data_IF_940307031286
#
_entry.id   IF_940307031286
#
_cell.length_a   1.000
_cell.length_b   1.000
_cell.length_c   1.000
_cell.angle_alpha   90.00
_cell.angle_beta   90.00
_cell.angle_gamma   90.00
#
_symmetry.space_group_name_H-M   'P 1'
#
loop_
_entity.id
_entity.type
_entity.pdbx_description
1 polymer ?
#
# COMPACT_ATOMS: atom_id res chain seq x y z
N UNK A 1 93.31 25.86 2.76
CA UNK A 1 94.26 25.80 2.27
C UNK A 1 93.40 25.34 0.88
N UNK A 2 93.53 26.66 -0.34
CA UNK A 2 93.10 26.05 -1.53
C UNK A 2 91.22 26.83 -1.47
N UNK A 3 91.01 27.78 -2.67
CA UNK A 3 92.66 28.74 -3.51
C UNK A 3 91.24 29.51 -4.37
N UNK A 4 92.13 30.91 -4.65
CA UNK A 4 91.15 31.65 -5.22
C UNK A 4 90.90 31.61 -6.62
N UNK A 5 89.59 31.84 -7.08
CA UNK A 5 89.27 32.36 -8.41
C UNK A 5 88.56 33.79 -8.46
N UNK A 6 89.08 34.56 -8.72
CA UNK A 6 88.10 35.93 -9.14
C UNK A 6 88.25 36.09 -10.54
N UNK A 7 87.03 36.24 -10.79
CA UNK A 7 87.19 36.87 -12.44
C UNK A 7 87.25 38.15 -12.92
N UNK A 8 88.96 37.80 -13.25
CA UNK A 8 89.68 39.50 -14.05
C UNK A 8 88.73 39.62 -15.80
N UNK A 9 88.35 41.25 -15.71
CA UNK A 9 88.39 41.18 -17.20
C UNK A 9 86.70 41.80 -17.23
N UNK A 10 86.13 42.74 -17.31
CA UNK A 10 86.95 44.28 -17.65
C UNK A 10 85.91 45.81 -17.02
N UNK A 11 86.69 46.44 -16.15
CA UNK A 11 86.62 47.60 -16.43
C UNK A 11 87.36 48.63 -16.92
N UNK A 12 87.11 49.24 -17.73
CA UNK A 12 88.14 50.03 -18.23
C UNK A 12 88.66 50.97 -17.54
N UNK A 13 89.98 51.64 -17.97
CA UNK A 13 90.49 52.48 -17.45
C UNK A 13 90.21 53.95 -17.03
N UNK A 14 88.95 54.38 -16.91
CA UNK A 14 87.96 55.69 -16.81
C UNK A 14 87.56 56.15 -15.42
N UNK A 15 88.20 55.21 -14.43
CA UNK A 15 87.24 55.13 -12.92
C UNK A 15 89.24 56.09 -11.92
N UNK A 16 90.01 56.65 -12.34
CA UNK A 16 90.99 57.22 -11.75
C UNK A 16 90.94 58.40 -11.88
N UNK A 17 90.47 58.97 -12.78
CA UNK A 17 89.70 60.43 -12.19
C UNK A 17 88.66 60.87 -11.40
N UNK A 18 87.85 60.24 -10.75
CA UNK A 18 86.70 59.81 -10.40
C UNK A 18 86.97 59.33 -8.86
N UNK A 19 88.00 59.20 -8.08
CA UNK A 19 88.32 58.01 -6.80
C UNK A 19 88.31 59.33 -5.74
N UNK A 20 87.47 58.90 -4.75
CA UNK A 20 87.73 59.37 -3.85
C UNK A 20 88.72 60.38 -3.20
N UNK A 21 90.29 59.53 -3.41
CA UNK A 21 91.38 59.76 -3.23
C UNK A 21 91.94 61.05 -4.25
N UNK A 22 91.37 60.71 -5.52
CA UNK A 22 91.78 61.70 -6.60
C UNK A 22 91.24 63.14 -5.84
N UNK A 23 89.71 63.14 -5.50
CA UNK A 23 89.07 64.61 -5.25
C UNK A 23 89.72 65.14 -4.49
N UNK A 24 90.34 64.10 -3.30
CA UNK A 24 91.04 65.14 -2.05
C UNK A 24 92.37 65.37 -2.23
N UNK A 25 93.34 65.26 -3.00
CA UNK A 25 94.30 65.14 -3.45
C UNK A 25 94.03 66.66 -4.27
N UNK A 26 92.99 67.04 -5.45
CA UNK A 26 92.32 68.46 -5.87
C UNK A 26 92.38 69.34 -4.98
N UNK A 27 91.16 68.95 -3.93
CA UNK A 27 90.85 69.94 -2.80
C UNK A 27 92.09 69.85 -2.04
N UNK A 28 92.74 69.44 -1.55
CA UNK A 28 94.22 69.78 -1.13
C UNK A 28 95.18 70.69 -1.83
N UNK A 29 95.42 70.09 -3.54
CA UNK A 29 95.57 71.73 -4.09
C UNK A 29 95.29 72.62 -4.02
N UNK A 30 94.05 73.07 -4.29
CA UNK A 30 92.94 74.35 -4.07
C UNK A 30 92.96 75.11 -2.89
N UNK A 31 93.23 74.12 -1.51
CA UNK A 31 93.31 74.84 -0.21
C UNK A 31 94.58 75.32 0.00
N UNK A 32 95.22 74.28 -0.23
CA UNK A 32 96.68 75.21 -0.53
C UNK A 32 96.76 76.28 -1.46
N UNK A 33 96.51 76.49 -2.50
CA UNK A 33 96.86 77.84 -3.64
C UNK A 33 95.97 79.02 -2.59
N UNK A 34 94.39 78.64 -2.29
CA UNK A 34 93.75 79.20 -1.58
C UNK A 34 94.21 80.21 -0.01
N UNK A 35 94.95 79.05 0.63
CA UNK A 35 95.27 79.65 2.00
C UNK A 35 94.44 79.14 3.09
N UNK A 36 93.66 78.18 2.83
CA UNK A 36 92.75 78.08 3.74
C UNK A 36 93.28 77.72 5.21
N UNK A 37 92.43 78.33 6.43
CA UNK A 37 93.07 77.60 7.60
C UNK A 37 93.26 76.24 7.97
N UNK A 38 93.53 75.49 9.14
CA UNK A 38 93.62 74.32 9.17
C UNK A 38 92.50 73.72 10.15
N UNK A 39 91.86 74.96 10.60
CA UNK A 39 90.49 74.83 11.10
C UNK A 39 89.21 74.39 10.00
N UNK A 40 89.32 75.16 8.95
CA UNK A 40 88.46 75.22 8.09
C UNK A 40 88.68 73.74 7.59
N UNK A 41 90.09 73.27 7.18
CA UNK A 41 90.39 72.62 6.24
C UNK A 41 89.30 70.60 6.86
N UNK A 42 89.66 70.55 8.44
CA UNK A 42 89.93 69.98 9.50
C UNK A 42 88.01 69.68 9.44
N UNK A 43 87.54 70.88 9.42
CA UNK A 43 85.92 70.94 9.38
C UNK A 43 85.24 69.99 8.13
N UNK A 44 86.06 70.97 6.80
CA UNK A 44 85.27 70.27 5.90
C UNK A 44 85.89 68.89 5.40
N UNK A 45 86.77 68.52 5.98
CA UNK A 45 87.11 66.98 6.12
C UNK A 45 85.92 66.02 6.96
N UNK A 46 85.53 66.55 8.19
CA UNK A 46 84.50 66.26 9.02
C UNK A 46 83.25 65.95 8.77
N UNK A 47 83.03 67.02 7.40
CA UNK A 47 81.58 66.95 6.92
C UNK A 47 81.68 66.21 6.01
N UNK A 48 82.60 66.00 4.97
CA UNK A 48 82.94 64.85 3.96
C UNK A 48 83.23 63.45 4.55
N UNK A 49 83.31 62.95 5.81
CA UNK A 49 83.68 61.85 6.46
C UNK A 49 82.06 61.75 6.77
N UNK A 50 81.64 62.25 7.58
CA UNK A 50 79.98 62.52 8.07
C UNK A 50 79.43 62.06 6.88
N UNK A 51 79.29 62.77 5.56
CA UNK A 51 78.03 62.55 4.88
C UNK A 51 78.44 61.06 4.15
N UNK A 52 79.60 60.82 3.87
CA UNK A 52 80.14 59.54 3.21
C UNK A 52 79.79 58.20 4.55
N UNK A 53 79.60 58.46 5.64
CA UNK A 53 78.81 57.76 6.62
C UNK A 53 77.54 57.68 6.65
N UNK A 54 76.90 58.53 6.31
CA UNK A 54 75.90 58.57 6.21
C UNK A 54 75.27 57.72 4.78
N UNK A 55 76.14 58.03 3.34
CA UNK A 55 75.82 57.33 2.49
C UNK A 55 75.84 55.77 2.81
N UNK A 56 76.74 55.59 4.01
CA UNK A 56 76.83 54.11 3.91
C UNK A 56 75.99 53.41 4.65
N UNK A 57 75.63 54.04 5.91
CA UNK A 57 74.21 53.71 6.13
C UNK A 57 73.28 53.66 6.55
N UNK A 58 72.69 54.43 5.49
CA UNK A 58 71.49 54.72 4.32
C UNK A 58 71.94 52.81 3.08
N UNK A 59 72.84 52.95 2.85
CA UNK A 59 72.86 51.44 1.81
C UNK A 59 72.66 50.03 3.06
N UNK A 60 73.84 50.40 3.87
CA UNK A 60 73.34 49.35 4.84
C UNK A 60 72.04 48.86 5.56
N UNK A 61 71.21 50.15 5.73
CA UNK A 61 69.94 50.32 5.95
C UNK A 61 69.28 49.39 5.28
N UNK A 62 69.08 50.12 3.70
CA UNK A 62 68.78 49.35 3.13
C UNK A 62 68.39 47.62 2.40
N UNK A 63 69.74 47.31 2.43
CA UNK A 63 70.31 45.88 2.46
C UNK A 63 69.48 45.45 3.72
N UNK A 64 69.48 45.33 4.90
CA UNK A 64 69.26 45.17 6.12
C UNK A 64 67.56 44.83 5.66
N UNK A 65 66.78 45.96 5.45
CA UNK A 65 65.00 45.78 4.88
C UNK A 65 64.82 45.00 3.92
N UNK A 66 65.47 45.01 2.59
CA UNK A 66 65.52 43.72 1.73
C UNK A 66 66.18 42.85 2.29
N UNK A 67 67.11 42.35 3.75
CA UNK A 67 67.00 41.06 3.94
C UNK A 67 66.21 40.51 5.02
N UNK A 68 65.49 41.68 5.66
CA UNK A 68 64.19 41.03 6.72
C UNK A 68 63.42 41.23 5.83
N UNK A 69 62.66 41.60 4.58
CA UNK A 69 61.20 41.41 3.63
C UNK A 69 61.75 40.02 3.19
N UNK A 70 62.82 39.97 2.59
CA UNK A 70 63.20 38.35 2.22
C UNK A 70 62.92 37.52 3.11
N UNK A 71 63.25 37.23 4.40
CA UNK A 71 62.99 36.20 5.51
C UNK A 71 61.46 36.19 5.88
N UNK A 72 60.85 37.76 5.46
CA UNK A 72 59.09 37.48 5.51
C UNK A 72 58.89 36.98 4.65
N UNK A 73 59.12 36.71 3.80
CA UNK A 73 58.80 36.41 2.37
C UNK A 73 58.81 34.64 2.84
N UNK A 74 60.07 34.56 2.91
CA UNK A 74 60.24 33.11 3.00
C UNK A 74 59.41 32.08 4.20
N UNK A 75 59.69 32.97 4.97
CA UNK A 75 58.72 32.28 6.30
C UNK A 75 57.23 32.49 5.89
N UNK A 76 56.34 33.27 5.27
CA UNK A 76 55.28 33.29 5.02
C UNK A 76 54.68 32.19 3.98
N UNK A 77 55.90 31.72 2.93
CA UNK A 77 55.77 30.65 1.97
C UNK A 77 55.92 29.49 2.60
N UNK A 78 57.18 29.25 3.49
CA UNK A 78 57.18 27.97 4.17
C UNK A 78 55.98 27.52 5.41
N UNK A 79 55.16 28.91 5.74
CA UNK A 79 53.71 28.67 6.42
C UNK A 79 52.63 28.06 5.53
N UNK A 80 52.59 29.01 4.47
CA UNK A 80 51.48 28.73 3.22
C UNK A 80 51.76 27.27 3.09
N UNK A 81 52.81 26.74 2.84
CA UNK A 81 53.25 25.41 1.92
C UNK A 81 53.47 24.40 3.85
N UNK A 82 53.71 24.61 4.96
CA UNK A 82 52.71 23.43 5.48
C UNK A 82 51.70 23.27 5.90
N UNK A 83 51.09 24.87 5.68
CA UNK A 83 49.63 24.98 6.10
C UNK A 83 48.62 23.81 4.90
N UNK A 84 49.12 23.89 3.59
CA UNK A 84 48.81 23.38 2.45
C UNK A 84 48.65 21.23 2.37
N UNK A 85 49.80 21.58 3.07
CA UNK A 85 50.34 19.95 3.40
C UNK A 85 49.24 19.43 3.88
N UNK A 86 49.20 20.19 5.50
CA UNK A 86 48.05 19.55 6.43
C UNK A 86 46.63 19.29 6.16
N UNK A 87 45.98 20.90 5.21
CA UNK A 87 44.95 20.57 4.67
C UNK A 87 44.63 19.10 3.44
N UNK A 88 45.59 19.02 2.57
CA UNK A 88 45.26 18.18 2.10
C UNK A 88 45.31 16.53 2.26
N UNK A 89 46.77 16.45 3.89
CA UNK A 89 46.78 15.21 4.56
C UNK A 89 47.95 14.92 4.17
N UNK A 90 48.91 15.45 3.08
CA UNK A 90 49.90 15.20 2.55
C UNK A 90 51.20 15.24 3.72
N UNK A 91 52.55 14.44 3.83
CA UNK A 91 53.20 14.58 4.44
C UNK A 91 54.59 15.65 4.42
N UNK A 92 54.55 15.27 2.35
CA UNK A 92 55.80 15.71 1.64
C UNK A 92 55.37 15.84 0.00
N UNK A 93 56.05 16.97 -0.87
CA UNK A 93 55.67 16.72 -1.56
C UNK A 93 56.98 15.69 -2.80
N UNK A 94 56.27 15.10 -3.44
CA UNK A 94 57.16 14.36 -4.19
C UNK A 94 58.56 14.89 -4.87
N UNK A 95 59.76 14.64 -4.70
CA UNK A 95 60.72 15.30 -5.12
C UNK A 95 61.56 16.45 -4.66
N UNK A 96 60.98 16.96 -3.52
CA UNK A 96 61.56 18.05 -3.08
C UNK A 96 62.29 17.37 -1.53
N UNK A 97 63.58 18.12 -1.64
CA UNK A 97 64.20 17.88 -0.35
C UNK A 97 63.55 18.33 0.73
N UNK A 98 63.66 18.38 2.11
CA UNK A 98 63.40 18.64 3.52
C UNK A 98 64.14 20.04 3.77
N UNK A 99 65.26 20.05 3.57
CA UNK A 99 65.98 21.08 3.65
C UNK A 99 66.11 21.70 2.77
N UNK A 100 66.07 23.15 2.50
CA UNK A 100 66.66 23.76 1.10
C UNK A 100 67.52 24.73 1.66
N UNK A 101 68.61 24.69 0.68
CA UNK A 101 70.21 25.27 0.94
C UNK A 101 70.25 25.75 -0.16
N UNK A 102 71.08 27.32 0.52
CA UNK A 102 71.91 28.36 -0.61
C UNK A 102 71.12 29.70 0.22
N UNK A 103 71.23 30.91 -0.87
CA UNK A 103 71.03 31.94 -0.08
C UNK A 103 69.21 32.31 -0.61
N UNK A 104 68.89 33.78 0.72
CA UNK A 104 66.70 33.63 0.79
C UNK A 104 66.61 33.36 -0.43
N UNK A 105 67.34 34.08 -1.74
CA UNK A 105 66.79 34.56 -3.26
C UNK A 105 66.48 32.91 -3.77
N UNK A 106 67.47 31.89 -3.47
CA UNK A 106 67.32 30.52 -4.05
C UNK A 106 66.66 30.09 -3.63
N UNK A 107 65.97 29.63 -2.21
CA UNK A 107 65.50 29.31 -1.24
C UNK A 107 64.04 29.41 -1.76
N UNK A 108 63.57 31.38 -2.13
CA UNK A 108 62.39 31.55 -2.43
C UNK A 108 62.01 30.91 -3.91
N UNK A 109 63.00 31.23 -4.71
CA UNK A 109 63.05 30.55 -5.89
C UNK A 109 62.62 28.97 -5.62
N UNK A 110 63.08 28.27 -5.00
CA UNK A 110 62.18 26.89 -5.26
C UNK A 110 61.16 26.51 -4.72
N UNK A 111 60.81 27.36 -3.56
CA UNK A 111 59.68 27.27 -2.86
C UNK A 111 58.72 27.59 -3.83
N UNK A 112 58.89 28.76 -4.48
CA UNK A 112 57.37 29.51 -5.52
C UNK A 112 57.34 28.59 -6.37
N UNK A 113 57.94 27.47 -7.15
CA UNK A 113 57.09 26.05 -8.17
C UNK A 113 56.45 25.31 -7.24
N UNK A 114 56.32 25.35 -5.93
CA UNK A 114 55.86 24.02 -5.10
C UNK A 114 55.02 24.37 -4.63
N UNK A 115 54.64 25.85 -4.09
CA UNK A 115 53.26 26.07 -3.86
C UNK A 115 52.39 26.36 -5.00
N UNK A 116 52.88 26.43 -6.22
CA UNK A 116 51.77 26.56 -7.31
C UNK A 116 51.57 24.94 -7.39
N UNK A 117 52.11 24.47 -6.95
CA UNK A 117 51.65 22.79 -7.57
C UNK A 117 50.47 22.51 -6.59
N UNK A 118 50.96 22.57 -4.91
CA UNK A 118 49.90 22.64 -4.26
C UNK A 118 48.99 23.53 -4.02
N UNK A 119 48.65 24.94 -4.83
CA UNK A 119 47.60 25.30 -4.80
C UNK A 119 46.78 25.33 -6.21
N UNK A 120 47.18 23.87 -6.52
CA UNK A 120 46.49 23.43 -8.41
C UNK A 120 45.60 22.61 -7.28
N UNK A 121 46.69 21.43 -6.57
CA UNK A 121 46.08 20.17 -6.11
C UNK A 121 44.94 20.45 -4.96
N UNK A 122 45.17 21.53 -4.07
CA UNK A 122 44.02 22.69 -3.87
C UNK A 122 42.86 22.54 -4.11
N UNK A 123 42.94 23.30 -5.42
CA UNK A 123 41.58 23.49 -6.15
C UNK A 123 40.99 22.28 -7.05
N UNK A 124 41.71 21.22 -7.65
CA UNK A 124 41.16 20.23 -8.17
C UNK A 124 40.69 19.51 -6.81
N UNK A 125 40.90 19.38 -5.57
CA UNK A 125 40.84 18.75 -4.88
C UNK A 125 39.31 19.20 -4.21
N UNK A 126 39.18 20.89 -4.11
CA UNK A 126 37.89 21.26 -3.53
C UNK A 126 36.67 21.13 -5.11
N UNK A 127 37.59 20.83 -6.30
CA UNK A 127 36.67 20.71 -6.80
C UNK A 127 35.77 19.24 -6.88
N UNK A 128 36.87 18.20 -6.10
CA UNK A 128 36.20 16.82 -6.66
C UNK A 128 35.49 16.86 -4.88
N UNK A 129 35.62 17.48 -4.40
CA UNK A 129 34.64 17.00 -2.96
C UNK A 129 33.37 18.05 -2.84
N UNK A 130 33.22 19.47 -3.82
CA UNK A 130 32.25 20.01 -4.42
C UNK A 130 31.16 18.68 -5.27
N UNK A 131 32.29 18.22 -5.79
CA UNK A 131 31.45 17.16 -6.83
C UNK A 131 30.60 16.26 -6.21
N UNK A 132 31.24 15.65 -5.38
CA UNK A 132 30.95 14.04 -4.95
C UNK A 132 29.79 14.69 -3.34
N UNK A 133 30.27 15.68 -2.84
CA UNK A 133 29.55 16.26 -2.24
C UNK A 133 27.84 16.56 -2.93
N UNK A 134 27.80 17.68 -4.06
CA UNK A 134 26.73 17.82 -4.39
C UNK A 134 26.23 16.83 -5.07
N UNK A 135 26.21 15.34 -5.53
CA UNK A 135 25.60 14.08 -5.69
C UNK A 135 25.33 13.75 -4.43
N UNK A 136 25.98 13.81 -3.65
CA UNK A 136 25.18 13.33 -2.34
C UNK A 136 23.69 14.19 -1.65
N UNK A 137 23.83 15.16 -1.95
CA UNK A 137 22.78 16.12 -1.69
C UNK A 137 21.73 15.88 -2.53
N UNK A 138 22.10 15.83 -4.09
CA UNK A 138 21.11 15.55 -4.64
C UNK A 138 20.14 14.31 -4.95
N UNK A 139 20.85 13.42 -3.96
CA UNK A 139 20.44 12.09 -4.30
C UNK A 139 19.51 11.86 -2.75
N UNK A 140 20.30 11.93 -1.76
CA UNK A 140 19.40 12.63 -0.65
C UNK A 140 17.92 13.39 -0.30
N UNK A 141 18.01 14.30 -1.21
CA UNK A 141 16.90 15.04 -1.83
C UNK A 141 15.93 14.10 -2.50
N UNK A 142 16.53 13.70 -3.50
CA UNK A 142 15.79 12.67 -4.18
C UNK A 142 15.06 11.43 -3.00
N UNK A 143 16.09 10.74 -2.12
CA UNK A 143 15.49 9.78 -1.09
C UNK A 143 14.38 10.49 -0.55
N UNK A 144 14.50 11.81 -0.10
CA UNK A 144 13.63 12.74 0.98
C UNK A 144 12.50 12.90 0.30
N UNK A 145 12.35 12.61 -1.23
CA UNK A 145 10.91 13.25 -2.09
C UNK A 145 10.75 14.46 -2.75
N UNK A 146 12.04 15.06 -2.46
CA UNK A 146 12.50 16.57 -3.14
C UNK A 146 12.26 16.95 -4.40
N UNK A 147 11.46 17.14 -5.12
CA UNK A 147 11.51 17.57 -6.32
C UNK A 147 13.06 18.12 -6.90
N UNK A 148 13.52 18.07 -8.14
CA UNK A 148 14.62 18.52 -8.91
C UNK A 148 14.31 20.51 -8.90
N UNK A 149 13.32 20.97 -8.58
CA UNK A 149 12.97 22.04 -9.01
C UNK A 149 13.14 22.76 -7.69
N UNK A 150 14.11 22.66 -6.62
CA UNK A 150 14.36 23.15 -5.48
C UNK A 150 15.92 23.52 -5.80
N UNK A 151 16.05 24.50 -6.41
CA UNK A 151 17.43 25.74 -6.68
C UNK A 151 17.84 25.95 -5.54
N UNK A 152 17.71 25.51 -4.42
CA UNK A 152 18.38 25.33 -3.33
C UNK A 152 19.85 24.89 -3.23
N UNK A 153 19.62 23.40 -3.82
CA UNK A 153 20.92 22.23 -3.72
C UNK A 153 21.75 22.57 -4.29
N UNK A 154 22.68 23.90 -5.10
CA UNK A 154 23.34 24.26 -5.98
C UNK A 154 24.69 24.77 -5.10
N UNK A 155 24.47 25.32 -3.50
CA UNK A 155 25.78 25.85 -2.71
C UNK A 155 26.11 24.81 -2.08
N UNK A 156 27.16 23.69 -2.70
CA UNK A 156 27.73 22.96 -1.54
C UNK A 156 28.98 23.59 -0.60
N UNK A 157 28.72 24.32 0.22
CA UNK A 157 29.97 24.40 1.26
C UNK A 157 30.82 23.64 1.53
N UNK A 158 32.63 23.56 0.63
CA UNK A 158 33.31 22.78 1.41
C UNK A 158 34.18 22.73 2.36
N UNK A 159 34.78 22.19 2.98
CA UNK A 159 35.28 22.57 4.36
C UNK A 159 36.84 22.64 4.17
N UNK A 160 37.32 24.17 3.73
CA UNK A 160 39.08 23.82 3.02
C UNK A 160 39.74 23.17 4.37
N UNK A 161 39.54 23.11 5.45
CA UNK A 161 40.92 22.72 6.28
C UNK A 161 40.73 21.19 6.60
N UNK A 162 39.84 20.07 5.45
CA UNK A 162 40.29 18.55 5.74
C UNK A 162 39.38 18.27 4.07
N UNK A 163 41.37 18.35 3.24
CA UNK A 163 40.66 18.11 1.80
C UNK A 163 41.46 16.86 1.54
N UNK A 164 41.75 15.58 2.64
CA UNK A 164 42.46 14.69 2.83
C UNK A 164 41.86 13.69 1.82
N UNK A 165 42.64 13.00 1.38
CA UNK A 165 42.23 11.80 0.90
C UNK A 165 41.53 10.46 1.12
N UNK A 166 41.35 10.26 2.13
CA UNK A 166 40.45 9.73 3.11
C UNK A 166 39.08 10.04 3.64
N UNK A 167 39.30 11.60 3.83
CA UNK A 167 38.01 12.16 4.10
C UNK A 167 37.38 12.06 2.35
N UNK A 168 37.90 12.25 1.13
CA UNK A 168 37.31 12.22 -0.04
C UNK A 168 36.62 10.64 -0.28
N UNK A 169 37.47 9.46 0.20
CA UNK A 169 37.01 8.11 0.33
C UNK A 169 36.03 7.91 1.28
N UNK A 170 35.47 8.51 2.16
CA UNK A 170 34.39 8.52 2.93
C UNK A 170 33.61 8.90 2.83
N UNK A 171 33.63 10.16 1.64
CA UNK A 171 32.87 10.91 1.05
C UNK A 171 32.13 9.79 -0.42
N UNK A 172 32.62 9.19 -0.88
CA UNK A 172 33.11 8.51 -2.28
C UNK A 172 31.82 6.80 -2.04
N UNK A 173 32.29 6.59 -0.69
CA UNK A 173 31.41 5.29 0.29
C UNK A 173 29.91 5.76 0.26
N UNK A 174 29.91 6.85 1.37
CA UNK A 174 28.78 7.28 1.36
C UNK A 174 27.98 7.43 0.01
N UNK A 175 28.51 7.98 -1.10
CA UNK A 175 27.81 8.37 -2.11
C UNK A 175 27.11 7.04 -2.77
N UNK A 176 28.15 6.41 -2.32
CA UNK A 176 28.07 4.83 -3.21
C UNK A 176 26.75 3.60 -2.41
N UNK A 177 26.87 4.39 -0.92
CA UNK A 177 25.66 3.76 -0.18
C UNK A 177 24.49 4.36 -0.47
N UNK A 178 24.36 5.70 -0.87
CA UNK A 178 22.97 6.33 -0.85
C UNK A 178 22.68 5.72 -2.58
N UNK A 179 23.50 5.78 -3.39
CA UNK A 179 23.20 5.28 -4.30
C UNK A 179 22.46 4.01 -4.46
N UNK A 180 22.68 2.35 -3.72
CA UNK A 180 22.40 1.33 -3.52
C UNK A 180 20.93 1.49 -2.72
N UNK A 181 21.28 2.40 -1.82
CA UNK A 181 19.63 3.08 -1.11
C UNK A 181 18.72 3.37 -2.36
N UNK A 182 18.85 4.07 -3.18
CA UNK A 182 18.11 4.39 -4.07
C UNK A 182 17.48 3.92 -5.24
N UNK A 183 18.51 2.71 -5.41
CA UNK A 183 18.53 1.67 -6.50
C UNK A 183 17.15 0.85 -5.37
N UNK A 184 17.47 -0.02 -4.49
CA UNK A 184 16.39 -0.74 -3.13
C UNK A 184 15.44 0.01 -3.07
N UNK A 185 15.39 1.36 -3.15
CA UNK A 185 13.83 2.19 -3.28
C UNK A 185 13.16 1.77 -4.29
N UNK A 186 13.60 2.36 -5.25
CA UNK A 186 13.01 1.60 -6.67
C UNK A 186 12.39 0.54 -6.75
N UNK A 187 13.47 -0.62 -6.72
CA UNK A 187 12.90 -1.74 -6.74
C UNK A 187 11.96 -2.11 -5.79
N UNK A 188 11.57 -1.59 -4.73
CA UNK A 188 10.67 -1.38 -3.55
C UNK A 188 9.27 -1.30 -4.35
N UNK A 189 9.55 0.14 -4.48
CA UNK A 189 8.00 0.80 -5.24
C UNK A 189 8.08 -0.04 -6.23
N UNK A 190 8.79 -0.44 -7.28
CA UNK A 190 8.71 -1.22 -8.55
C UNK A 190 7.42 -2.53 -8.15
N UNK A 191 8.22 -3.25 -6.79
CA UNK A 191 7.31 -4.58 -6.32
C UNK A 191 5.96 -4.27 -5.71
N UNK A 192 5.77 -2.95 -5.12
CA UNK A 192 4.39 -2.18 -4.74
C UNK A 192 3.66 -2.27 -5.31
N UNK A 193 4.02 -1.62 -6.76
CA UNK A 193 3.30 -1.28 -8.45
C UNK A 193 2.75 -2.58 -8.47
N UNK A 194 3.52 -3.44 -9.04
CA UNK A 194 3.17 -4.88 -9.10
C UNK A 194 2.46 -6.00 -8.41
N UNK A 195 2.54 -5.27 -6.71
CA UNK A 195 1.72 -6.12 -6.25
C UNK A 195 -0.22 -5.25 -6.21
N UNK A 196 0.18 -3.79 -6.26
CA UNK A 196 -1.06 -3.02 -6.56
C UNK A 196 -2.05 -3.39 -8.20
N UNK A 197 -1.31 -3.53 -8.94
CA UNK A 197 -1.90 -4.38 -9.92
C UNK A 197 -2.44 -5.64 -10.30
N UNK A 198 -1.62 -6.43 -9.35
CA UNK A 198 -1.76 -7.62 -9.75
C UNK A 198 -3.38 -8.10 -8.80
N UNK A 199 -3.36 -7.39 -7.28
CA UNK A 199 -4.31 -7.19 -6.38
C UNK A 199 -5.78 -6.49 -6.72
N UNK A 200 -5.53 -5.49 -7.61
CA UNK A 200 -6.69 -5.10 -8.38
C UNK A 200 -7.22 -5.50 -9.06
N UNK A 201 -6.20 -6.20 -10.33
CA UNK A 201 -7.01 -7.22 -11.04
C UNK A 201 -7.61 -7.79 -10.94
N UNK A 202 -7.03 -8.97 -9.66
CA UNK A 202 -8.09 -10.17 -9.17
C UNK A 202 -9.55 -9.54 -8.07
N UNK A 203 -9.37 -8.01 -7.83
CA UNK A 203 -10.44 -7.61 -7.19
C UNK A 203 -11.82 -7.15 -7.92
N UNK A 204 -11.04 -7.17 -9.65
CA UNK A 204 -11.69 -5.80 -10.67
C UNK A 204 -11.71 -4.35 -10.20
N UNK A 205 -10.29 -3.96 -9.74
CA UNK A 205 -10.46 -2.73 -9.25
C UNK A 205 -9.77 -1.74 -10.42
N UNK A 206 -10.06 -0.50 -10.76
CA UNK A 206 -8.70 0.62 -11.43
C UNK A 206 -7.60 0.49 -10.91
N UNK A 207 -6.31 0.22 -11.08
CA UNK A 207 -4.48 0.19 -10.14
C UNK A 207 -4.91 1.47 -10.38
N UNK A 208 -4.52 2.15 -11.97
CA UNK A 208 -4.38 3.89 -12.05
C UNK A 208 -4.83 4.60 -11.27
N UNK A 209 -6.19 4.31 -10.68
CA UNK A 209 -6.65 5.24 -9.93
C UNK A 209 -6.11 5.03 -8.36
N UNK A 210 -5.93 3.50 -8.24
CA UNK A 210 -5.06 3.39 -6.75
C UNK A 210 -3.83 3.49 -6.51
N UNK A 211 -3.21 3.65 -7.82
CA UNK A 211 -1.58 4.71 -7.52
C UNK A 211 -1.69 5.75 -7.57
N UNK A 212 -2.41 6.79 -8.43
CA UNK A 212 -2.22 8.25 -7.98
C UNK A 212 -3.26 8.65 -7.15
N UNK A 213 -4.02 7.89 -6.26
CA UNK A 213 -4.39 8.50 -4.84
C UNK A 213 -3.00 8.53 -3.88
N UNK A 214 -2.41 7.52 -3.97
CA UNK A 214 -0.97 6.83 -3.54
C UNK A 214 0.22 8.44 -3.54
N UNK A 215 0.40 8.72 -5.10
CA UNK A 215 0.96 9.87 -5.22
C UNK A 215 0.79 9.74 -6.82
N UNK A 216 0.61 10.88 -7.66
CA UNK A 216 0.66 11.45 -9.04
C UNK A 216 1.67 10.80 -9.82
N UNK A 217 2.84 10.90 -9.18
CA UNK A 217 4.31 10.57 -9.76
C UNK A 217 4.79 9.16 -9.68
N UNK A 218 4.06 8.03 -9.24
CA UNK A 218 4.03 6.71 -9.27
C UNK A 218 3.34 6.34 -10.19
N UNK A 219 2.52 6.95 -11.24
CA UNK A 219 1.60 6.64 -12.26
C UNK A 219 2.91 6.80 -13.93
N UNK A 220 2.77 6.06 -13.91
CA UNK A 220 3.88 5.80 -15.60
C UNK A 220 3.67 6.71 -16.71
N UNK A 221 2.26 7.18 -16.98
CA UNK A 221 2.12 8.54 -17.52
C UNK A 221 2.35 9.82 -17.17
N UNK A 222 2.87 9.74 -15.91
CA UNK A 222 3.04 11.21 -15.28
C UNK A 222 4.45 11.56 -15.65
N UNK A 223 5.35 11.14 -16.19
CA UNK A 223 6.59 11.36 -17.15
C UNK A 223 7.59 11.77 -16.32
N UNK A 224 7.16 12.08 -14.67
CA UNK A 224 7.66 12.42 -13.38
C UNK A 224 8.67 11.57 -13.19
N UNK A 225 9.59 11.96 -12.17
CA UNK A 225 10.57 10.82 -11.61
C UNK A 225 9.82 10.13 -10.45
N UNK A 226 10.17 8.95 -10.21
CA UNK A 226 9.33 7.99 -9.28
C UNK A 226 9.50 8.74 -7.62
N UNK A 227 8.73 9.35 -7.07
CA UNK A 227 8.78 9.64 -5.48
C UNK A 227 9.34 8.46 -4.30
N UNK A 228 10.78 8.29 -4.16
CA UNK A 228 11.16 7.19 -3.66
C UNK A 228 11.24 7.37 -2.01
N UNK A 229 10.28 8.82 -1.43
CA UNK A 229 10.22 8.85 0.12
C UNK A 229 9.65 7.62 1.54
N UNK A 230 10.29 7.64 2.28
CA UNK A 230 10.06 6.94 3.50
C UNK A 230 8.32 7.09 3.31
N UNK A 231 7.57 8.43 3.31
CA UNK A 231 6.34 8.63 3.31
C UNK A 231 5.48 8.02 2.23
N UNK A 232 6.11 7.68 0.91
CA UNK A 232 5.35 7.14 -0.03
C UNK A 232 5.42 5.64 0.14
N UNK A 233 6.72 5.11 0.56
CA UNK A 233 6.57 3.80 0.27
C UNK A 233 5.80 3.09 1.28
N UNK A 234 6.17 3.74 2.97
CA UNK A 234 4.80 3.69 3.37
C UNK A 234 3.51 3.60 3.34
N UNK A 235 3.00 4.59 2.35
CA UNK A 235 1.74 4.67 1.84
C UNK A 235 1.55 3.53 1.12
N UNK A 236 2.19 3.50 0.27
CA UNK A 236 1.95 2.17 -0.99
C UNK A 236 2.09 0.79 -0.18
N UNK A 237 2.99 0.76 0.74
CA UNK A 237 2.77 -0.72 1.60
C UNK A 237 1.23 -0.40 2.30
N UNK A 238 0.57 0.35 3.03
CA UNK A 238 -0.90 0.22 3.75
C UNK A 238 -1.30 0.07 2.37
N UNK A 239 -0.97 0.32 1.15
CA UNK A 239 -2.29 0.26 0.32
C UNK A 239 -2.10 -1.39 -0.12
N UNK A 240 -1.66 -1.64 -0.49
CA UNK A 240 -1.19 -3.18 -0.47
C UNK A 240 -1.80 -3.99 0.67
N UNK A 241 -1.08 -4.05 2.05
CA UNK A 241 -1.94 -4.04 3.14
C UNK A 241 -3.47 -4.01 3.00
N UNK A 242 -4.04 -2.96 2.41
CA UNK A 242 -5.89 -2.55 2.79
C UNK A 242 -6.48 -3.64 1.43
N UNK A 243 -5.73 -3.51 0.36
CA UNK A 243 -6.41 -4.80 -0.72
C UNK A 243 -5.68 -6.06 -0.48
N UNK A 244 -4.91 -6.03 0.56
CA UNK A 244 -4.45 -7.60 0.67
C UNK A 244 -5.91 -8.29 1.45
N UNK A 245 -5.96 -7.24 2.63
CA UNK A 245 -7.57 -7.55 3.18
C UNK A 245 -8.93 -7.31 2.66
N UNK A 246 -8.79 -6.48 1.60
CA UNK A 246 -10.41 -6.74 0.68
C UNK A 246 -10.53 -8.12 0.46
N UNK A 247 -9.03 -8.53 -0.65
CA UNK A 247 -9.65 -9.25 -1.34
C UNK A 247 -9.43 -10.78 -0.12
N UNK A 248 -9.19 -11.03 1.26
CA UNK A 248 -9.46 -11.94 1.76
C UNK A 248 -11.11 -11.94 2.69
N UNK A 249 -11.41 -10.52 2.58
CA UNK A 249 -12.96 -10.41 2.94
C UNK A 249 -13.77 -10.87 2.13
N UNK A 250 -13.18 -10.64 0.96
CA UNK A 250 -14.25 -10.80 -0.39
C UNK A 250 -13.81 -12.36 -0.45
N UNK A 251 -12.85 -13.43 -0.50
CA UNK A 251 -12.95 -14.28 -0.68
C UNK A 251 -13.35 -15.62 0.53
N UNK A 252 -13.18 -14.83 1.94
CA UNK A 252 -14.57 -15.39 3.19
C UNK A 252 -15.70 -15.46 2.59
N UNK A 253 -16.12 -14.32 2.42
CA UNK A 253 -17.67 -13.84 1.91
C UNK A 253 -18.32 -14.98 0.79
N UNK A 254 -17.38 -15.23 -0.32
CA UNK A 254 -17.60 -16.37 -1.61
C UNK A 254 -17.63 -17.36 -0.59
N UNK A 255 -16.98 -18.21 0.47
CA UNK A 255 -16.68 -19.08 0.84
C UNK A 255 -18.09 -19.32 1.49
N UNK A 256 -18.17 -18.60 2.05
CA UNK A 256 -19.82 -18.35 2.86
C UNK A 256 -21.09 -18.72 1.89
N UNK A 257 -20.80 -17.71 0.64
CA UNK A 257 -21.71 -17.78 0.09
C UNK A 257 -22.21 -19.48 -0.88
N UNK A 258 -20.73 -19.69 -1.62
CA UNK A 258 -20.72 -20.51 -1.84
C UNK A 258 -20.84 -22.31 -1.03
N UNK A 259 -20.89 -21.97 0.16
CA UNK A 259 -21.31 -22.97 1.24
C UNK A 259 -22.80 -23.38 1.58
N UNK A 260 -24.05 -21.87 1.19
CA UNK A 260 -25.00 -21.69 1.25
C UNK A 260 -25.35 -22.09 -0.19
N UNK A 261 -25.11 -21.95 -0.89
CA UNK A 261 -25.26 -22.41 -2.45
C UNK A 261 -25.92 -24.08 -2.39
N UNK A 262 -24.39 -24.64 -2.23
CA UNK A 262 -23.95 -26.29 -2.42
C UNK A 262 -25.29 -26.88 -0.94
N UNK A 263 -25.26 -26.11 -0.25
CA UNK A 263 -26.33 -26.86 0.91
C UNK A 263 -27.82 -26.67 0.20
N UNK A 264 -28.19 -25.34 -0.71
CA UNK A 264 -29.56 -25.23 -0.53
C UNK A 264 -29.76 -26.13 -2.37
N UNK A 265 -28.63 -26.12 -3.15
CA UNK A 265 -28.90 -26.84 -4.23
C UNK A 265 -28.85 -28.71 -3.94
N UNK A 266 -28.47 -29.04 -2.73
CA UNK A 266 -28.64 -30.42 -2.36
C UNK A 266 -29.74 -30.95 -1.57
N UNK A 267 -30.43 -29.66 -0.90
CA UNK A 267 -31.50 -29.74 -0.58
C UNK A 267 -32.95 -29.33 -1.46
N UNK A 268 -32.86 -28.94 -2.35
CA UNK A 268 -33.70 -28.73 -3.43
C UNK A 268 -32.96 -29.63 -4.62
N UNK A 269 -32.34 -30.55 -5.28
CA UNK A 269 -32.49 -31.21 -6.08
C UNK A 269 -31.99 -30.34 -7.12
N UNK A 270 -31.49 -29.26 -6.85
CA UNK A 270 -31.13 -28.81 -8.27
C UNK A 270 -30.36 -28.92 -9.45
N UNK A 271 -30.69 -29.00 -10.58
CA UNK A 271 -30.21 -29.67 -11.51
C UNK A 271 -28.89 -29.05 -12.15
N UNK A 272 -27.93 -29.85 -12.69
CA UNK A 272 -26.36 -29.90 -12.63
C UNK A 272 -26.54 -28.49 -13.76
N UNK A 273 -27.10 -28.05 -15.05
CA UNK A 273 -27.28 -26.88 -15.80
C UNK A 273 -27.00 -25.58 -14.76
N UNK A 274 -27.95 -25.44 -13.91
CA UNK A 274 -28.04 -24.33 -13.07
C UNK A 274 -26.73 -24.01 -12.21
N UNK A 275 -26.26 -25.27 -11.67
CA UNK A 275 -25.08 -25.68 -10.66
C UNK A 275 -23.73 -24.94 -11.52
N UNK A 276 -23.39 -25.70 -12.51
CA UNK A 276 -22.31 -24.95 -13.62
C UNK A 276 -21.99 -23.16 -13.61
N UNK A 277 -23.01 -23.46 -13.68
CA UNK A 277 -22.86 -21.28 -13.77
C UNK A 277 -22.31 -20.77 -12.84
N UNK A 278 -22.16 -21.44 -11.70
CA UNK A 278 -21.30 -21.02 -10.19
C UNK A 278 -20.61 -21.70 -10.36
N UNK A 279 -19.79 -22.65 -11.19
CA UNK A 279 -18.52 -23.74 -10.78
C UNK A 279 -17.67 -23.07 -10.62
N UNK A 280 -17.48 -21.64 -10.87
CA UNK A 280 -16.22 -20.66 -10.37
C UNK A 280 -16.04 -20.51 -9.36
N UNK A 281 -17.57 -20.23 -8.67
CA UNK A 281 -17.16 -20.20 -6.94
C UNK A 281 -17.24 -21.55 -6.06
N UNK A 282 -17.62 -22.37 -6.82
CA UNK A 282 -17.44 -23.52 -5.81
C UNK A 282 -15.91 -24.01 -6.01
N UNK A 283 -14.98 -24.00 -7.11
CA UNK A 283 -13.82 -24.53 -7.38
C UNK A 283 -12.79 -23.40 -6.37
N UNK A 284 -13.18 -21.80 -5.94
CA UNK A 284 -12.67 -21.07 -4.78
C UNK A 284 -13.52 -21.56 -3.68
N UNK A 285 -14.25 -22.47 -3.55
CA UNK A 285 -14.05 -23.17 -1.99
C UNK A 285 -13.44 -23.87 -1.33
N UNK A 286 -12.58 -24.26 -2.11
CA UNK A 286 -11.00 -24.88 -1.66
C UNK A 286 -9.85 -24.69 -2.04
N UNK A 287 -9.70 -23.06 -2.12
CA UNK A 287 -8.70 -22.09 -2.64
C UNK A 287 -8.45 -21.37 -1.59
N UNK A 288 -7.02 -21.43 -1.06
CA UNK A 288 -6.63 -20.47 0.09
C UNK A 288 -6.59 -18.93 -0.75
N UNK A 289 -6.58 -17.84 0.24
CA UNK A 289 -6.26 -16.69 -0.37
C UNK A 289 -5.02 -16.24 -0.94
N UNK A 290 -3.98 -17.00 -0.75
CA UNK A 290 -2.62 -16.87 -1.54
C UNK A 290 -2.33 -17.52 -2.66
N UNK A 291 -3.18 -18.35 -3.02
CA UNK A 291 -3.14 -19.18 -4.46
C UNK A 291 -4.41 -18.50 -5.34
N UNK A 292 -5.13 -17.67 -4.88
CA UNK A 292 -5.96 -16.97 -5.87
C UNK A 292 -5.33 -16.11 -6.26
N UNK A 293 -4.75 -15.90 -7.71
CA UNK A 293 -3.75 -15.05 -8.65
C UNK A 293 -5.14 -14.79 -9.63
N UNK A 294 -6.30 -15.69 -10.34
CA UNK A 294 -6.67 -14.79 -11.65
C UNK A 294 -7.56 -13.78 -10.99
N UNK A 295 -7.35 -12.70 -12.45
CA UNK A 295 -8.23 -11.99 -12.79
C UNK A 295 -9.65 -11.98 -12.63
N UNK A 296 -10.22 -10.91 -12.09
CA UNK A 296 -11.81 -10.86 -12.16
C UNK A 296 -12.05 -11.76 -11.11
N UNK A 297 -11.37 -12.75 -10.15
CA UNK A 297 -12.32 -13.62 -9.94
C UNK A 297 -12.90 -13.62 -8.32
N UNK A 298 -12.47 -12.12 -7.80
CA UNK A 298 -13.08 -11.48 -6.80
C UNK A 298 -13.83 -10.46 -6.99
N UNK A 299 -14.30 -10.52 -7.95
CA UNK A 299 -14.99 -8.78 -8.48
C UNK A 299 -16.41 -8.63 -7.80
N UNK A 300 -16.82 -7.66 -7.26
CA UNK A 300 -17.84 -7.34 -6.85
C UNK A 300 -18.83 -7.53 -7.33
N UNK A 301 -18.95 -7.74 -8.44
CA UNK A 301 -20.08 -8.67 -9.57
C UNK A 301 -20.72 -10.07 -9.42
N UNK A 302 -19.10 -10.69 -9.32
CA UNK A 302 -19.34 -11.75 -8.87
C UNK A 302 -20.11 -12.28 -7.20
N UNK A 303 -19.59 -11.72 -6.33
CA UNK A 303 -20.15 -11.62 -5.18
C UNK A 303 -21.99 -11.42 -5.22
N UNK A 304 -21.87 -10.07 -6.08
CA UNK A 304 -23.58 -9.74 -6.03
C UNK A 304 -24.14 -11.07 -6.66
N UNK A 305 -23.95 -11.57 -7.77
CA UNK A 305 -24.44 -12.54 -7.75
C UNK A 305 -24.51 -13.99 -7.87
N UNK A 306 -23.58 -14.10 -6.65
CA UNK A 306 -23.67 -15.16 -5.22
C UNK A 306 -25.04 -15.03 -4.43
N UNK A 307 -24.71 -14.10 -4.43
CA UNK A 307 -25.91 -13.62 -3.37
C UNK A 307 -27.39 -13.21 -3.64
N UNK A 308 -27.36 -12.72 -4.52
CA UNK A 308 -28.93 -13.17 -5.81
C UNK A 308 -29.34 -14.04 -5.57
N UNK A 309 -28.73 -15.33 -5.71
CA UNK A 309 -28.52 -16.33 -6.16
C UNK A 309 -29.03 -17.22 -4.66
N UNK A 310 -28.01 -17.16 -3.80
CA UNK A 310 -28.71 -18.02 -2.61
C UNK A 310 -30.24 -17.31 -1.98
N UNK A 311 -30.08 -16.05 -2.42
CA UNK A 311 -31.55 -14.97 -1.93
C UNK A 311 -32.68 -15.89 -2.64
N UNK A 312 -32.65 -16.11 -3.83
CA UNK A 312 -33.24 -16.46 -5.09
C UNK A 312 -33.92 -18.21 -4.81
N UNK A 313 -32.85 -18.83 -4.68
CA UNK A 313 -33.19 -19.81 -3.46
C UNK A 313 -33.80 -20.15 -2.58
N UNK A 314 -33.01 -19.46 -1.46
CA UNK A 314 -34.14 -19.11 0.00
C UNK A 314 -35.59 -19.42 -0.39
N UNK A 315 -35.82 -18.02 -1.05
CA UNK A 315 -37.19 -17.79 -1.37
C UNK A 315 -37.97 -18.95 -2.37
N UNK A 316 -37.37 -19.62 -3.07
CA UNK A 316 -38.08 -20.70 -3.62
C UNK A 316 -38.04 -22.13 -2.93
N UNK A 317 -37.38 -22.17 -1.54
CA UNK A 317 -37.27 -22.91 -0.67
C UNK A 317 -38.82 -22.82 0.07
N UNK A 318 -38.90 -21.55 0.62
CA UNK A 318 -39.96 -20.95 1.69
C UNK A 318 -41.20 -20.98 0.69
N UNK A 319 -41.10 -20.58 -0.65
CA UNK A 319 -42.30 -21.20 -1.43
C UNK A 319 -42.85 -22.66 -1.97
N UNK A 320 -41.88 -23.32 -1.93
CA UNK A 320 -42.21 -24.94 -1.95
C UNK A 320 -42.60 -25.24 -0.52
N UNK A 321 -41.78 -25.02 0.62
CA UNK A 321 -42.07 -25.31 2.37
C UNK A 321 -43.75 -24.73 2.30
N UNK A 322 -44.24 -23.60 1.82
CA UNK A 322 -45.47 -23.12 1.66
C UNK A 322 -46.68 -23.75 1.19
N UNK A 323 -46.36 -24.28 -0.19
CA UNK A 323 -46.90 -25.38 -1.21
C UNK A 323 -47.19 -26.90 -0.50
N UNK A 324 -46.14 -27.35 0.31
CA UNK A 324 -45.89 -28.55 1.02
C UNK A 324 -47.15 -28.60 2.43
N UNK A 325 -46.74 -27.57 2.67
CA UNK A 325 -47.75 -27.12 4.36
C UNK A 325 -49.45 -26.93 3.99
N UNK A 326 -49.42 -26.17 2.92
CA UNK A 326 -51.06 -26.09 1.99
C UNK A 326 -51.00 -27.65 2.36
N UNK A 327 -50.69 -28.26 1.10
CA UNK A 327 -50.86 -29.98 0.68
C UNK A 327 -51.16 -30.96 1.81
N UNK A 328 -50.63 -30.67 3.06
CA UNK A 328 -50.53 -31.46 4.23
C UNK A 328 -51.66 -30.98 4.90
N UNK A 329 -51.83 -29.87 5.28
CA UNK A 329 -53.20 -29.22 5.88
C UNK A 329 -54.45 -29.45 4.90
N UNK A 330 -54.35 -29.61 3.84
CA UNK A 330 -56.13 -30.09 3.04
C UNK A 330 -55.77 -31.57 2.67
N UNK A 331 -54.68 -32.48 3.27
CA UNK A 331 -55.11 -33.22 3.82
C UNK A 331 -55.60 -33.63 5.13
N UNK A 332 -55.04 -33.10 6.05
CA UNK A 332 -55.99 -33.34 7.21
C UNK A 332 -57.24 -32.54 7.27
N UNK A 333 -57.63 -31.50 7.15
CA UNK A 333 -58.89 -30.88 6.32
C UNK A 333 -59.56 -32.16 5.65
N UNK A 334 -59.37 -33.05 4.66
CA UNK A 334 -60.27 -34.01 4.07
C UNK A 334 -60.63 -34.99 4.80
N UNK A 335 -59.29 -35.44 5.88
CA UNK A 335 -59.83 -36.38 7.00
C UNK A 335 -60.97 -35.77 8.04
N UNK A 336 -60.38 -34.33 8.66
CA UNK A 336 -61.54 -33.96 9.44
C UNK A 336 -62.76 -33.94 9.26
N UNK A 337 -63.22 -33.63 7.74
CA UNK A 337 -64.57 -33.57 7.35
C UNK A 337 -65.06 -34.74 6.57
N UNK A 338 -64.51 -35.81 6.14
CA UNK A 338 -64.84 -37.35 5.88
C UNK A 338 -65.23 -37.96 7.25
N UNK A 339 -64.49 -37.53 8.21
CA UNK A 339 -64.82 -38.26 10.00
C UNK A 339 -65.65 -37.10 10.60
N UNK A 340 -66.12 -36.04 10.42
CA UNK A 340 -66.49 -35.00 11.13
C UNK A 340 -66.05 -34.43 12.35
N UNK A 341 -64.81 -34.62 12.20
CA UNK A 341 -64.30 -33.46 13.25
C UNK A 341 -63.69 -32.13 13.37
N UNK A 342 -63.14 -31.68 14.33
CA UNK A 342 -62.78 -30.02 14.57
C UNK A 342 -61.62 -30.01 13.47
N UNK A 343 -61.91 -28.85 12.53
CA UNK A 343 -60.92 -28.25 12.01
C UNK A 343 -59.85 -27.46 12.30
N UNK A 344 -59.06 -27.39 11.77
CA UNK A 344 -57.78 -26.49 12.60
C UNK A 344 -58.63 -25.00 11.47
N UNK A 345 -57.76 -23.77 13.19
CA UNK A 345 -58.71 -22.20 12.84
C UNK A 345 -58.24 -22.09 11.79
N UNK A 346 -58.59 -20.98 10.51
CA UNK A 346 -58.04 -20.43 9.30
C UNK A 346 -56.66 -18.97 9.81
N UNK A 347 -57.15 -18.54 11.28
CA UNK A 347 -56.22 -17.44 11.89
C UNK A 347 -54.63 -17.96 12.05
N UNK A 348 -55.22 -19.48 12.46
CA UNK A 348 -53.62 -20.24 12.85
C UNK A 348 -52.79 -20.41 11.63
N UNK A 349 -53.52 -20.88 10.24
CA UNK A 349 -52.97 -20.63 9.47
C UNK A 349 -52.18 -19.84 8.38
N UNK A 350 -52.81 -18.75 8.59
CA UNK A 350 -52.71 -17.61 8.21
C UNK A 350 -50.75 -17.08 8.95
N UNK A 351 -51.29 -17.13 10.32
CA UNK A 351 -49.56 -16.94 11.09
C UNK A 351 -48.48 -18.06 10.58
N UNK A 352 -48.72 -18.98 10.66
CA UNK A 352 -48.17 -20.36 10.27
C UNK A 352 -47.48 -19.90 8.67
N UNK A 353 -48.10 -19.11 7.63
CA UNK A 353 -48.09 -19.00 6.69
C UNK A 353 -46.43 -18.04 6.52
N UNK A 354 -47.20 -17.03 7.15
CA UNK A 354 -46.33 -15.41 7.56
C UNK A 354 -45.07 -16.20 8.29
N UNK A 355 -44.91 -17.14 9.23
CA UNK A 355 -43.36 -17.45 9.68
C UNK A 355 -42.76 -18.24 9.01
N UNK A 356 -43.25 -19.07 7.57
CA UNK A 356 -42.48 -19.46 6.43
C UNK A 356 -41.85 -18.49 5.46
N UNK A 357 -42.13 -17.20 5.56
CA UNK A 357 -42.33 -16.35 4.78
C UNK A 357 -40.86 -15.80 5.04
N UNK A 358 -41.11 -15.88 6.69
CA UNK A 358 -40.27 -14.87 7.64
C UNK A 358 -39.09 -15.68 7.56
N UNK A 359 -39.17 -17.17 7.76
CA UNK A 359 -37.98 -17.98 7.62
C UNK A 359 -37.53 -18.33 9.21
N UNK A 360 -38.26 -17.57 10.12
CA UNK A 360 -38.04 -17.60 11.36
C UNK A 360 -38.52 -19.22 12.38
N UNK A 361 -39.43 -19.76 11.75
CA UNK A 361 -39.33 -22.04 11.27
C UNK A 361 -38.76 -22.57 11.58
N UNK A 362 -38.13 -23.44 11.87
CA UNK A 362 -38.29 -24.79 11.30
C UNK A 362 -38.57 -25.42 10.73
N UNK A 363 -38.33 -25.78 9.02
CA UNK A 363 -39.48 -26.09 8.54
C UNK A 363 -39.71 -27.80 8.28
N UNK A 364 -38.23 -28.38 9.07
CA UNK A 364 -38.30 -29.91 9.34
C UNK A 364 -39.51 -29.88 10.60
N UNK A 365 -39.36 -29.86 11.43
CA UNK A 365 -40.23 -29.69 12.80
C UNK A 365 -41.45 -29.24 12.34
N UNK A 366 -41.75 -28.17 11.63
CA UNK A 366 -43.45 -27.76 11.10
C UNK A 366 -43.69 -28.94 9.98
N UNK A 367 -42.80 -30.02 8.99
CA UNK A 367 -43.33 -30.94 8.89
C UNK A 367 -43.77 -32.00 9.65
N UNK A 368 -43.06 -31.80 10.46
CA UNK A 368 -43.17 -33.24 11.28
C UNK A 368 -44.55 -33.09 12.16
N UNK A 369 -44.47 -31.95 12.67
CA UNK A 369 -46.05 -31.40 13.95
C UNK A 369 -47.41 -31.91 12.81
N UNK A 370 -46.90 -31.21 11.42
CA UNK A 370 -48.38 -31.91 10.37
C UNK A 370 -48.49 -33.23 10.24
N UNK A 371 -47.86 -34.20 10.02
CA UNK A 371 -47.48 -35.70 9.52
C UNK A 371 -47.80 -36.15 10.99
N UNK A 372 -47.34 -35.89 12.03
CA UNK A 372 -47.76 -36.27 13.59
C UNK A 372 -50.20 -35.99 13.84
N UNK A 373 -49.73 -34.63 13.15
CA UNK A 373 -51.42 -34.36 13.18
C UNK A 373 -52.12 -34.82 12.21
N UNK A 374 -51.98 -35.66 11.42
CA UNK A 374 -52.45 -36.06 10.34
C UNK A 374 -52.74 -37.39 10.77
N UNK A 375 -51.30 -38.11 11.10
CA UNK A 375 -51.37 -39.28 11.61
C UNK A 375 -52.60 -39.89 12.56
N UNK A 376 -52.61 -38.70 14.07
CA UNK A 376 -53.55 -39.07 14.78
C UNK A 376 -55.30 -38.67 14.42
N UNK A 377 -55.10 -37.18 13.06
CA UNK A 377 -56.40 -37.72 12.78
C UNK A 377 -56.77 -38.58 11.59
N UNK A 378 -56.15 -39.18 11.00
CA UNK A 378 -56.20 -41.01 10.23
C UNK A 378 -56.60 -41.90 11.62
N UNK A 379 -55.90 -41.97 12.97
CA UNK A 379 -56.19 -43.05 13.31
C UNK A 379 -57.66 -42.83 14.19
N UNK A 380 -58.29 -41.05 14.73
CA UNK A 380 -59.29 -41.26 14.85
C UNK A 380 -60.58 -41.36 13.78
N UNK A 381 -60.21 -40.74 12.39
CA UNK A 381 -61.07 -41.68 11.34
C UNK A 381 -61.66 -42.81 11.64
N UNK A 382 -60.15 -43.86 11.52
CA UNK A 382 -60.47 -45.27 11.64
C UNK A 382 -61.60 -45.54 12.86
N UNK A 383 -61.21 -44.88 13.88
CA UNK A 383 -61.68 -45.62 15.31
C UNK A 383 -63.26 -45.15 15.03
N UNK A 384 -63.59 -44.15 14.54
CA UNK A 384 -64.86 -43.53 14.01
C UNK A 384 -65.58 -44.16 13.10
N UNK A 385 -65.09 -44.84 12.40
CA UNK A 385 -65.30 -45.70 11.16
C UNK A 385 -66.68 -46.60 10.72
N UNK A 386 -66.68 -47.60 12.11
CA UNK A 386 -67.65 -48.38 12.33
C UNK A 386 -68.71 -47.68 12.81
N UNK A 387 -69.27 -45.98 13.52
CA UNK A 387 -70.30 -45.57 13.77
C UNK A 387 -70.70 -44.56 12.42
N UNK A 388 -69.66 -43.70 11.66
CA UNK A 388 -69.92 -43.06 10.40
C UNK A 388 -70.95 -44.12 9.40
N UNK A 389 -70.24 -45.42 9.41
CA UNK A 389 -70.88 -46.55 8.42
C UNK A 389 -72.27 -46.82 9.12
N UNK A 390 -72.76 -46.29 10.33
CA UNK A 390 -74.00 -46.70 10.48
C UNK A 390 -74.83 -45.24 10.81
N UNK A 391 -74.45 -44.08 10.49
CA UNK A 391 -74.78 -42.97 10.56
C UNK A 391 -75.39 -42.40 9.18
N UNK A 392 -74.27 -43.16 8.02
CA UNK A 392 -74.66 -43.07 6.61
C UNK A 392 -76.22 -44.05 6.80
N UNK A 393 -75.81 -45.08 6.81
CA UNK A 393 -77.02 -46.19 6.60
C UNK A 393 -78.42 -45.27 7.20
N UNK A 394 -78.34 -44.71 8.17
CA UNK A 394 -79.02 -44.58 8.40
C UNK A 394 -79.93 -42.74 8.20
N UNK A 395 -78.95 -42.10 7.49
CA UNK A 395 -79.04 -40.61 6.63
C UNK A 395 -79.88 -41.75 5.07
N UNK A 396 -79.58 -42.50 4.74
CA UNK A 396 -79.80 -43.20 3.75
C UNK A 396 -81.55 -43.71 4.09
N UNK A 397 -81.45 -44.23 4.94
CA UNK A 397 -82.74 -44.82 5.72
C UNK A 397 -83.64 -43.74 5.83
N UNK A 398 -83.47 -42.86 6.34
CA UNK A 398 -84.30 -41.22 6.68
C UNK A 398 -84.60 -40.52 5.68
N UNK A 399 -83.56 -40.49 4.53
CA UNK A 399 -83.90 -40.04 2.92
C UNK A 399 -84.96 -41.20 2.33
N UNK A 400 -84.65 -42.32 2.35
CA UNK A 400 -85.66 -43.16 1.46
C UNK A 400 -87.22 -43.14 2.30
N UNK A 401 -87.45 -42.70 4.13
CA UNK A 401 -88.09 -42.61 4.36
C UNK A 401 -88.95 -40.94 3.92
N UNK A 402 -88.27 -39.84 4.06
CA UNK A 402 -88.73 -38.92 3.10
C UNK A 402 -89.54 -39.54 2.01
N UNK A 403 -88.70 -40.08 0.96
CA UNK A 403 -89.03 -40.20 -0.21
C UNK A 403 -90.57 -41.13 -0.35
N UNK A 404 -90.15 -41.66 0.92
CA UNK A 404 -91.74 -42.61 1.00
C UNK A 404 -93.35 -41.83 1.24
N UNK A 405 -93.08 -40.58 1.91
CA UNK A 405 -93.75 -39.77 3.13
C UNK A 405 -94.12 -39.12 1.23
N UNK A 406 -93.27 -38.52 0.29
CA UNK A 406 -93.56 -37.61 -0.34
C UNK A 406 -94.03 -38.79 -1.72
N UNK A 407 -93.99 -39.69 -1.66
CA UNK A 407 -94.63 -40.79 -2.43
C UNK A 407 -96.10 -40.97 -2.14
N UNK A 408 -96.12 -41.60 -0.55
CA UNK A 408 -97.30 -41.86 -0.12
C UNK A 408 -98.54 -40.50 -0.18
N UNK A 409 -98.15 -39.12 -0.16
CA UNK A 409 -98.85 -38.00 -0.33
C UNK A 409 -99.40 -37.71 -2.05
N UNK A 410 -98.46 -38.39 -2.97
CA UNK A 410 -98.77 -38.19 -4.31
C UNK A 410 -100.22 -38.92 -4.62
N UNK A 411 -101.23 -38.24 -4.78
CA UNK A 411 -102.32 -38.29 -5.32
C UNK A 411 -102.50 -39.27 -6.75
N UNK A 412 -101.73 -39.18 -7.74
CA UNK A 412 -101.71 -39.85 -8.66
C UNK A 412 -100.63 -41.37 -8.58
N UNK A 413 -100.32 -41.80 -7.49
CA UNK A 413 -99.36 -42.87 -7.00
C UNK A 413 -99.72 -44.04 -7.65
N UNK A 414 -101.23 -44.63 -7.99
CA UNK A 414 -101.69 -46.07 -8.65
C UNK A 414 -102.43 -45.47 -10.11
N UNK A 415 -102.13 -44.58 -10.99
CA UNK A 415 -102.06 -44.20 -12.23
C UNK A 415 -101.56 -45.24 -12.82
N UNK A 416 -102.20 -45.59 -14.24
CA UNK A 416 -101.29 -46.52 -15.05
C UNK A 416 -100.36 -46.32 -15.77
N UNK A 417 -99.18 -45.63 -15.07
CA UNK A 417 -98.54 -45.02 -15.48
C UNK A 417 -96.78 -46.08 -15.82
N UNK A 418 -95.60 -45.58 -17.04
CA UNK A 418 -95.03 -47.04 -17.30
C UNK A 418 -93.83 -46.92 -15.98
N UNK A 419 -93.83 -47.51 -15.10
CA UNK A 419 -93.26 -47.41 -14.08
C UNK A 419 -93.88 -47.60 -12.68
N UNK A 420 -95.51 -47.70 -12.38
CA UNK A 420 -95.98 -47.91 -11.00
C UNK A 420 -95.31 -48.78 -10.43
N UNK A 421 -95.76 -50.20 -11.20
CA UNK A 421 -95.28 -51.64 -10.63
C UNK A 421 -93.87 -51.11 -9.64
N UNK A 422 -92.95 -50.58 -10.20
CA UNK A 422 -91.26 -50.68 -9.92
C UNK A 422 -91.54 -49.27 -8.36
N UNK A 423 -92.44 -48.43 -8.58
CA UNK A 423 -91.98 -47.74 -7.90
C UNK A 423 -92.76 -48.00 -6.41
N UNK A 424 -94.18 -48.92 -6.84
CA UNK A 424 -94.30 -49.49 -5.94
C UNK A 424 -93.37 -50.71 -4.79
N UNK A 425 -92.89 -51.26 -5.84
CA UNK A 425 -92.08 -52.37 -5.21
C UNK A 425 -90.76 -51.75 -4.26
N UNK A 426 -90.41 -50.48 -4.89
CA UNK A 426 -89.38 -49.51 -4.19
C UNK A 426 -90.12 -49.06 -2.79
N UNK A 427 -91.58 -48.82 -3.13
CA UNK A 427 -92.13 -48.39 -1.60
C UNK A 427 -91.92 -49.30 -0.52
N UNK A 428 -92.70 -50.74 -1.05
CA UNK A 428 -92.23 -51.77 -0.51
C UNK A 428 -90.96 -52.04 0.45
N UNK A 429 -90.24 -52.12 -0.37
CA UNK A 429 -88.65 -52.31 0.35
C UNK A 429 -88.13 -50.61 1.50
N UNK A 430 -88.42 -50.16 0.83
CA UNK A 430 -88.29 -48.22 1.64
C UNK A 430 -89.74 -48.35 2.75
N UNK A 431 -90.60 -49.19 3.08
CA UNK A 431 -91.40 -49.81 4.25
C UNK A 431 -90.25 -50.18 5.27
N UNK A 432 -90.06 -51.60 3.97
CA UNK A 432 -89.06 -52.30 5.66
C UNK A 432 -87.72 -51.78 6.05
N UNK A 433 -87.31 -51.36 5.61
CA UNK A 433 -86.30 -50.48 5.61
C UNK A 433 -86.42 -49.49 6.71
N UNK A 434 -87.43 -48.29 6.44
CA UNK A 434 -87.65 -47.23 7.57
C UNK A 434 -88.26 -48.20 8.65
N UNK A 435 -89.25 -48.84 8.64
CA UNK A 435 -89.38 -50.05 9.68
C UNK A 435 -88.16 -50.59 10.84
N UNK A 436 -87.42 -50.78 9.79
CA UNK A 436 -85.93 -50.55 11.03
C UNK A 436 -85.73 -49.71 11.24
N UNK A 437 -85.69 -48.61 11.61
CA UNK A 437 -84.90 -47.08 12.14
C UNK A 437 -84.94 -46.92 13.08
N UNK A 438 -86.07 -47.03 14.26
CA UNK A 438 -85.96 -47.60 15.20
C UNK A 438 -84.93 -48.11 16.12
N UNK A 439 -84.79 -49.49 15.87
CA UNK A 439 -83.86 -50.31 16.16
C UNK A 439 -81.89 -49.67 15.97
N UNK A 440 -81.94 -49.23 15.17
CA UNK A 440 -81.06 -48.26 14.80
C UNK A 440 -80.49 -47.25 15.56
N UNK A 441 -81.66 -46.15 15.61
CA UNK A 441 -81.74 -45.14 16.51
C UNK A 441 -81.31 -45.36 18.12
N UNK A 442 -81.42 -46.58 18.61
CA UNK A 442 -81.61 -46.46 19.94
C UNK A 442 -79.55 -47.35 20.35
N UNK A 443 -79.55 -48.52 19.24
CA UNK A 443 -78.07 -48.67 19.28
C UNK A 443 -76.86 -47.51 18.82
N UNK A 444 -77.51 -46.55 18.28
CA UNK A 444 -76.35 -45.75 18.20
C UNK A 444 -76.45 -44.46 19.53
N UNK A 445 -77.13 -44.65 20.21
CA UNK A 445 -77.10 -43.71 21.51
C UNK A 445 -76.55 -44.58 22.41
N UNK A 446 -76.43 -45.99 22.65
CA UNK A 446 -76.04 -45.91 23.27
C UNK A 446 -73.90 -46.10 23.43
N UNK A 447 -73.98 -45.35 22.49
CA UNK A 447 -72.43 -45.62 22.11
C UNK A 447 -72.09 -44.07 21.74
N UNK A 448 -72.74 -42.74 22.12
CA UNK A 448 -72.58 -41.44 21.79
C UNK A 448 -72.72 -40.60 23.53
N UNK A 449 -71.54 -41.98 24.00
CA UNK A 449 -71.42 -41.07 25.65
C UNK A 449 -70.17 -40.47 25.70
N UNK A 450 -70.26 -39.09 26.08
CA UNK A 450 -69.18 -38.16 26.32
C UNK A 450 -67.78 -38.94 27.02
N UNK A 451 -66.58 -39.05 26.02
CA UNK A 451 -65.46 -38.88 26.68
C UNK A 451 -64.90 -37.50 26.96
#
# INVERSE_FOLDING_TARGET
MGSFQAPTGMRSSALLETSCGYLLQELQMIWDEVGEDQLEREKVLLELEQECLEVYRRKVDRANISRARLHQELAESEAEFTHLLLSLGERSLPGRPEKMSGTLKQQLDSITPALRDMRLRKEERVNQFQAVQGQIQKISAEIAGQSEYDDSITNVIVNENDLSLKKLEEYQNELQRLHNEKNNRLQQVEKYIDAVHNLSATLGMESSMIITKVHPSLNELCGISKNISDGILAKLNGTVDSLQEEKQKRLEKLHHLGKALTNLWSLMDTPYGDRYLFSHIIDLLSVSSPEVSDPGSLTLDIIQQAEAEVKRLDQLKASKMKELFLKKQNELEEICNKSHMEIPSRSEMENILNLINSGEIDHADLLMSMDEQISRAMEEALSRKSIMEKVEKWMLARDEERWLEEYSMDENRYSVSRGAHRNLRRAERARVTVNKIPGTAYGNVGRVQPV
#
